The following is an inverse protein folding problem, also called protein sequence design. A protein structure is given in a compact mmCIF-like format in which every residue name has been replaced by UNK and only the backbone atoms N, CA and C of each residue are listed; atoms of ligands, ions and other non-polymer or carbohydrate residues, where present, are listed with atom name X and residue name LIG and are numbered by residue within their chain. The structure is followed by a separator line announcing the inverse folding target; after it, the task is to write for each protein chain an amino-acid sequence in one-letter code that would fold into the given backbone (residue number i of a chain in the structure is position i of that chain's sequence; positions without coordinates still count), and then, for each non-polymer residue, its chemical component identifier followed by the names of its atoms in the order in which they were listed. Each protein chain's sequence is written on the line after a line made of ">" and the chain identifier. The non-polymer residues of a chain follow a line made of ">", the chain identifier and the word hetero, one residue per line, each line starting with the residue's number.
data_IF_917094289113
#
_entry.id   IF_917094289113
#
_cell.length_a   1.000
_cell.length_b   1.000
_cell.length_c   1.000
_cell.angle_alpha   90.00
_cell.angle_beta   90.00
_cell.angle_gamma   90.00
#
_symmetry.space_group_name_H-M   'P 1'
#
loop_
_entity.id
_entity.type
_entity.pdbx_description
1 polymer ?
#
# COMPACT_ATOMS: atom_id res chain seq x y z
N UNK A 1 -1.79 18.20 5.60
CA UNK A 1 -2.44 17.15 6.52
C UNK A 1 -3.53 16.12 5.77
N UNK A 2 -3.56 15.36 5.00
CA UNK A 2 -3.95 14.50 4.45
C UNK A 2 -5.38 13.62 5.37
N UNK A 3 -6.28 14.03 5.55
CA UNK A 3 -7.20 13.99 6.82
C UNK A 3 -8.50 13.85 5.82
N UNK A 4 -8.49 14.36 4.25
CA UNK A 4 -10.09 14.32 3.88
C UNK A 4 -10.44 13.32 3.46
N UNK A 5 -10.02 11.50 3.68
CA UNK A 5 -10.52 10.81 3.30
C UNK A 5 -11.91 9.84 3.89
N UNK A 6 -13.15 9.85 3.44
CA UNK A 6 -13.89 9.82 4.21
C UNK A 6 -14.05 8.40 3.76
N UNK A 7 -14.72 7.22 5.07
CA UNK A 7 -15.25 6.08 4.82
C UNK A 7 -16.48 6.24 4.16
N UNK A 8 -16.68 5.23 3.00
CA UNK A 8 -18.16 4.96 2.28
C UNK A 8 -17.77 6.04 1.19
N UNK A 9 -16.98 6.72 1.08
CA UNK A 9 -16.73 7.57 0.00
C UNK A 9 -15.20 7.32 -0.96
N UNK A 10 -14.28 7.19 -0.19
CA UNK A 10 -12.97 7.28 -1.00
C UNK A 10 -12.42 5.96 -0.57
N UNK A 11 -13.17 5.42 0.49
CA UNK A 11 -12.63 3.86 0.35
C UNK A 11 -13.81 2.72 0.88
N UNK A 12 -14.69 2.18 0.22
CA UNK A 12 -15.83 1.42 1.27
C UNK A 12 -15.26 0.27 2.25
N UNK A 13 -14.36 -0.20 2.24
CA UNK A 13 -12.82 -1.80 3.16
C UNK A 13 -12.00 -0.85 3.34
N UNK A 14 -11.51 -1.38 4.95
CA UNK A 14 -9.99 -1.03 5.26
C UNK A 14 -9.71 -2.46 5.17
N UNK A 15 -9.16 -3.45 4.52
CA UNK A 15 -8.29 -4.79 4.47
C UNK A 15 -7.44 -4.40 3.75
N UNK A 16 -6.28 -4.67 5.05
CA UNK A 16 -5.31 -5.02 4.67
C UNK A 16 -4.95 -6.56 4.32
N UNK A 17 -4.35 -7.46 3.29
CA UNK A 17 -4.28 -8.24 3.16
C UNK A 17 -3.45 -8.97 3.98
N UNK A 18 -3.81 -8.76 5.06
CA UNK A 18 -2.83 -10.03 6.13
C UNK A 18 -3.15 -11.28 6.00
N UNK A 19 -2.45 -12.49 5.87
CA UNK A 19 -2.61 -13.72 5.35
C UNK A 19 -3.21 -13.98 6.40
N UNK A 20 -4.64 -15.03 6.62
CA UNK A 20 -4.91 -15.43 7.76
C UNK A 20 -4.08 -15.79 8.29
N UNK A 21 -4.11 -15.59 9.82
CA UNK A 21 -2.55 -16.80 10.60
C UNK A 21 -3.11 -18.54 10.12
N UNK A 22 -4.55 -18.54 10.71
CA UNK A 22 -4.80 -20.37 10.31
C UNK A 22 -3.93 -20.37 8.90
N UNK A 23 -4.09 -19.71 7.20
CA UNK A 23 -3.59 -20.23 6.34
C UNK A 23 -2.33 -20.39 6.48
N UNK A 24 -1.51 -18.85 7.36
CA UNK A 24 -0.43 -19.37 7.02
C UNK A 24 0.23 -20.63 8.30
N UNK A 25 -0.81 -20.95 9.31
CA UNK A 25 -0.24 -22.26 9.81
C UNK A 25 -0.72 -23.53 8.72
N UNK A 26 -1.39 -23.45 8.37
CA UNK A 26 -1.76 -24.58 7.47
C UNK A 26 -0.24 -24.56 6.18
N UNK A 27 -0.25 -23.60 5.85
CA UNK A 27 1.27 -23.47 4.91
C UNK A 27 2.35 -24.21 5.59
N UNK A 28 2.87 -23.27 6.83
CA UNK A 28 3.82 -24.12 7.21
C UNK A 28 4.17 -25.57 7.57
N UNK A 29 2.85 -26.03 8.15
CA UNK A 29 2.33 -27.23 8.68
C UNK A 29 2.94 -28.51 7.21
N UNK A 30 2.27 -28.13 6.16
CA UNK A 30 2.52 -28.60 4.99
C UNK A 30 3.64 -28.50 4.46
N UNK A 31 4.43 -27.53 4.88
CA UNK A 31 5.84 -27.75 4.14
C UNK A 31 6.80 -28.49 4.75
N UNK A 32 6.27 -28.35 6.21
CA UNK A 32 7.39 -28.87 7.37
C UNK A 32 7.20 -30.92 6.67
N UNK A 33 6.00 -31.72 6.73
CA UNK A 33 5.48 -32.68 6.39
C UNK A 33 6.11 -33.05 4.78
N UNK A 34 6.52 -32.20 3.93
CA UNK A 34 6.93 -32.57 2.62
C UNK A 34 8.41 -32.04 2.85
N UNK A 35 8.91 -31.71 3.69
CA UNK A 35 10.72 -31.53 4.03
C UNK A 35 10.56 -30.31 2.83
N UNK A 36 9.76 -29.65 2.70
CA UNK A 36 10.30 -28.55 1.75
C UNK A 36 10.64 -27.17 2.20
N UNK A 37 11.99 -26.72 1.57
CA UNK A 37 12.59 -25.09 2.07
C UNK A 37 11.50 -24.55 1.55
N UNK A 38 11.03 -23.29 2.60
CA UNK A 38 10.51 -21.81 2.65
C UNK A 38 11.82 -20.88 2.55
N UNK A 39 11.37 -20.09 0.75
CA UNK A 39 12.09 -18.63 0.80
C UNK A 39 10.75 -17.83 1.59
N UNK A 40 11.71 -16.70 1.95
CA UNK A 40 10.38 -15.43 2.64
C UNK A 40 11.23 -14.53 1.69
N UNK A 41 10.54 -13.62 0.95
CA UNK A 41 10.98 -12.74 0.20
C UNK A 41 9.71 -11.03 0.02
N UNK A 42 10.40 -10.31 0.99
CA UNK A 42 9.73 -8.81 1.28
C UNK A 42 10.20 -8.28 0.17
N UNK A 43 9.34 -8.12 -1.24
CA UNK A 43 9.03 -7.37 -1.90
C UNK A 43 8.81 -5.56 -1.45
N UNK A 44 9.60 -5.20 -1.49
CA UNK A 44 9.47 -3.54 -0.70
C UNK A 44 9.28 -2.69 -1.87
N UNK A 45 8.98 -2.81 -3.28
CA UNK A 45 8.66 -2.13 -4.11
C UNK A 45 7.53 -2.12 -4.64
N UNK A 46 6.86 -3.57 -4.66
CA UNK A 46 5.27 -4.12 -4.97
C UNK A 46 4.13 -2.77 -4.90
N UNK A 47 4.40 -1.67 -3.79
CA UNK A 47 3.34 -0.40 -3.73
C UNK A 47 3.71 0.14 -4.87
N UNK A 48 5.48 0.46 -5.24
CA UNK A 48 5.43 1.67 -6.30
C UNK A 48 5.58 1.15 -7.50
N UNK A 49 5.28 0.19 -7.84
CA UNK A 49 4.95 0.10 -9.11
C UNK A 49 3.27 -0.21 -9.99
N UNK A 50 2.23 -0.35 -8.94
CA UNK A 50 1.22 -0.67 -9.23
C UNK A 50 0.23 0.97 -9.44
N UNK A 51 -0.22 1.07 -10.62
CA UNK A 51 -0.95 2.36 -11.04
C UNK A 51 -1.86 2.48 -9.58
N UNK A 52 -2.34 3.61 -9.36
CA UNK A 52 -3.63 3.85 -8.64
C UNK A 52 -4.50 4.35 -8.97
N UNK A 53 -5.72 3.34 -8.91
CA UNK A 53 -7.02 3.46 -9.64
C UNK A 53 -7.45 5.05 -9.15
N UNK A 54 -7.24 5.71 -8.43
CA UNK A 54 -7.96 6.52 -7.93
C UNK A 54 -7.08 7.99 -7.95
N UNK A 55 -7.46 9.11 -8.06
CA UNK A 55 -6.70 9.98 -8.15
C UNK A 55 -6.44 10.67 -6.79
N UNK A 56 -5.12 10.22 -6.38
CA UNK A 56 -4.47 10.96 -4.89
C UNK A 56 -3.56 12.39 -5.05
N UNK A 57 -4.18 13.34 -4.26
CA UNK A 57 -3.41 14.26 -4.05
C UNK A 57 -2.60 14.45 -2.66
N UNK A 58 -1.31 15.02 -3.20
CA UNK A 58 -0.18 14.99 -1.41
C UNK A 58 -0.12 16.13 -1.52
N UNK A 59 0.26 16.42 -0.43
CA UNK A 59 0.84 18.20 -0.16
C UNK A 59 2.50 17.99 -0.63
N UNK A 60 3.17 19.15 -0.97
CA UNK A 60 4.23 19.56 -0.99
C UNK A 60 5.19 18.70 -0.11
N UNK A 61 6.38 17.63 0.02
CA UNK A 61 7.21 17.06 0.70
C UNK A 61 7.97 18.39 1.57
N UNK A 62 8.46 18.47 2.50
CA UNK A 62 9.21 19.26 3.60
C UNK A 62 10.86 19.23 2.73
N UNK A 63 11.03 20.31 2.39
CA UNK A 63 12.04 20.35 1.21
C UNK A 63 11.96 20.32 0.01
N UNK A 64 11.11 20.23 -0.49
CA UNK A 64 10.50 20.10 -1.89
C UNK A 64 9.52 21.06 -2.08
N UNK A 65 9.64 22.51 -1.77
CA UNK A 65 8.24 22.85 -1.97
C UNK A 65 8.54 23.79 -3.17
N UNK A 66 8.22 23.60 -4.32
CA UNK A 66 7.97 24.68 -5.23
C UNK A 66 7.84 26.23 -4.75
N UNK A 67 8.95 26.97 -5.12
CA UNK A 67 9.26 28.44 -4.80
C UNK A 67 7.60 29.47 -5.56
N UNK A 68 7.83 28.94 -6.74
CA UNK A 68 6.28 29.25 -8.21
C UNK A 68 5.29 29.12 -7.58
N UNK A 69 4.97 28.17 -6.93
CA UNK A 69 3.67 27.39 -6.93
C UNK A 69 3.68 26.99 -4.86
N UNK A 70 3.62 27.42 -3.79
CA UNK A 70 3.94 27.11 -2.77
C UNK A 70 2.39 26.42 -2.18
N UNK A 71 1.42 26.51 -3.03
CA UNK A 71 0.11 25.93 -2.22
C UNK A 71 -0.32 25.45 -2.95
N UNK A 72 0.03 24.90 -3.59
CA UNK A 72 0.01 23.51 -5.00
C UNK A 72 0.20 22.34 -4.68
N UNK A 73 -0.53 21.10 -4.55
CA UNK A 73 -0.57 19.74 -4.54
C UNK A 73 -0.19 18.54 -5.32
N UNK A 74 0.64 17.88 -5.33
CA UNK A 74 1.19 17.02 -6.49
C UNK A 74 -0.01 15.76 -6.62
N UNK A 75 -0.47 15.26 -7.82
CA UNK A 75 -1.05 13.96 -7.90
C UNK A 75 -0.23 12.89 -7.71
N UNK A 76 -0.14 12.20 -7.04
CA UNK A 76 -0.05 10.89 -7.24
C UNK A 76 0.18 9.70 -8.27
N UNK A 77 0.91 9.44 -9.09
CA UNK A 77 1.39 8.68 -10.15
C UNK A 77 0.92 7.33 -9.78
N UNK A 78 1.56 6.99 -9.10
CA UNK A 78 1.91 5.40 -8.21
C UNK A 78 1.74 5.92 -6.99
N UNK A 79 0.94 4.23 -6.29
CA UNK A 79 1.04 3.82 -4.50
C UNK A 79 1.99 3.88 -4.00
N UNK A 80 2.19 5.11 -2.83
CA UNK A 80 3.02 4.86 -1.74
C UNK A 80 2.42 4.61 -0.86
N UNK A 81 3.28 3.50 0.03
CA UNK A 81 3.55 2.77 1.27
C UNK A 81 2.39 3.29 2.08
N UNK A 82 1.76 2.54 3.19
CA UNK A 82 0.61 2.59 3.48
C UNK A 82 -0.46 3.25 3.78
N UNK A 83 -0.57 3.96 1.90
CA UNK A 83 -1.84 4.51 1.27
C UNK A 83 -3.47 3.16 1.41
N UNK A 84 -4.49 4.31 1.94
CA UNK A 84 -5.84 2.71 1.76
C UNK A 84 -6.05 2.15 0.37
N UNK A 85 -6.00 2.92 -0.70
CA UNK A 85 -5.98 2.85 -1.99
C UNK A 85 -4.89 2.22 -3.13
N UNK A 86 -4.11 2.07 -2.25
CA UNK A 86 -3.20 1.10 -3.05
C UNK A 86 -2.92 -0.35 -2.78
N UNK A 87 -2.93 -0.56 -4.32
CA UNK A 87 -3.56 -1.80 -4.35
C UNK A 87 -3.13 -3.21 -3.44
N UNK A 88 -3.66 -3.65 -2.98
CA UNK A 88 -3.07 -4.32 -1.69
C UNK A 88 -4.14 -6.13 -2.22
N UNK A 89 -2.32 -7.20 -2.92
CA UNK A 89 -3.42 -8.20 -3.72
C UNK A 89 -3.04 -9.25 -2.76
#
# INVERSE_FOLDING_TARGET
>A
KGYAQKEGVDFEESFAPVARLEAVWLFIVYVAHKSFTIYQMDVKTTFLYDPLKEEVYVNQPDGFVDPYHPDQVYRLKKALYGLKQAPRR
#
